data_IF_913757179566
#
_entry.id   IF_913757179566
#
_cell.length_a   1.000
_cell.length_b   1.000
_cell.length_c   1.000
_cell.angle_alpha   90.00
_cell.angle_beta   90.00
_cell.angle_gamma   90.00
#
_symmetry.space_group_name_H-M   'P 1'
#
loop_
_entity.id
_entity.type
_entity.pdbx_description
1 polymer ?
#
# COMPACT_ATOMS: atom_id res chain seq x y z
N UNK A 1 -1.17 9.61 -13.82
CA UNK A 1 -1.24 8.20 -12.68
C UNK A 1 0.51 7.63 -13.05
N UNK A 2 1.00 7.82 -11.64
CA UNK A 2 2.05 7.32 -11.43
C UNK A 2 1.94 5.78 -10.92
N UNK A 3 2.47 4.19 -11.45
CA UNK A 3 2.29 3.44 -10.82
C UNK A 3 3.69 2.93 -10.22
N UNK A 4 3.51 2.81 -9.24
CA UNK A 4 4.97 1.94 -7.88
C UNK A 4 4.78 0.45 -7.89
N UNK A 5 6.27 0.03 -7.71
CA UNK A 5 6.61 -1.10 -7.62
C UNK A 5 7.73 -0.82 -6.48
N UNK A 6 7.56 -1.52 -5.32
CA UNK A 6 8.85 -2.11 -4.46
C UNK A 6 10.25 -2.36 -4.95
N UNK A 7 11.31 -2.42 -4.29
CA UNK A 7 12.59 -2.84 -4.31
C UNK A 7 12.99 -3.46 -3.25
N UNK A 8 13.99 -4.79 -3.56
CA UNK A 8 14.57 -5.38 -2.67
C UNK A 8 15.67 -5.07 -1.19
N UNK A 9 16.17 -4.00 -2.18
CA UNK A 9 17.67 -3.95 -1.43
C UNK A 9 17.79 -2.28 -0.89
N UNK A 10 16.52 -1.80 -1.07
CA UNK A 10 16.71 -0.59 0.08
C UNK A 10 15.62 -0.83 1.36
N UNK A 11 15.15 0.66 1.75
CA UNK A 11 14.26 0.84 2.73
C UNK A 11 12.85 1.21 2.22
N UNK A 12 11.65 0.94 2.90
CA UNK A 12 10.41 1.44 2.16
C UNK A 12 10.75 2.99 2.37
N UNK A 13 11.29 3.72 3.49
CA UNK A 13 11.51 5.20 3.85
C UNK A 13 12.05 5.55 2.49
N UNK A 14 13.42 4.96 1.70
CA UNK A 14 13.61 5.30 0.82
C UNK A 14 13.09 5.46 -0.36
N UNK A 15 11.97 4.46 -0.74
CA UNK A 15 10.89 4.08 -1.76
C UNK A 15 10.26 5.31 -1.73
N UNK A 16 9.64 5.61 -0.55
CA UNK A 16 9.11 6.83 -0.12
C UNK A 16 9.49 8.17 -0.86
N UNK A 17 10.55 8.65 -0.68
CA UNK A 17 11.66 9.77 -0.65
C UNK A 17 11.58 9.81 -2.19
N UNK A 18 11.95 8.35 -3.03
CA UNK A 18 12.37 8.18 -4.70
C UNK A 18 10.81 8.94 -5.05
N UNK A 19 9.59 8.50 -4.56
CA UNK A 19 8.33 8.74 -5.13
C UNK A 19 8.13 10.39 -4.86
N UNK A 20 8.40 10.79 -3.69
CA UNK A 20 8.37 12.30 -3.52
C UNK A 20 9.01 12.86 -4.72
N UNK A 21 10.69 12.74 -4.85
CA UNK A 21 11.14 13.28 -6.26
C UNK A 21 10.43 13.09 -7.45
N UNK A 22 10.57 11.73 -7.73
CA UNK A 22 9.13 11.79 -9.03
C UNK A 22 8.13 12.30 -8.99
N UNK A 23 7.43 12.87 -7.82
CA UNK A 23 6.13 13.82 -8.03
C UNK A 23 6.54 14.86 -8.29
N UNK A 24 7.74 15.76 -7.69
CA UNK A 24 8.29 16.71 -7.58
C UNK A 24 8.80 17.43 -9.39
N UNK A 25 9.52 16.22 -9.71
CA UNK A 25 9.90 16.55 -11.32
C UNK A 25 8.50 16.24 -12.22
N UNK A 26 7.90 15.99 -12.10
CA UNK A 26 6.10 16.13 -13.47
C UNK A 26 5.63 17.32 -12.72
N UNK A 27 5.84 17.92 -11.40
CA UNK A 27 5.26 18.99 -11.28
C UNK A 27 5.83 20.17 -11.54
N UNK A 28 7.49 19.81 -11.95
CA UNK A 28 8.00 21.18 -12.04
C UNK A 28 8.09 21.53 -13.88
N UNK A 29 8.26 19.98 -14.30
CA UNK A 29 8.46 19.80 -15.94
C UNK A 29 7.29 19.94 -16.34
N UNK A 30 6.17 19.95 -15.72
CA UNK A 30 5.16 19.87 -17.07
C UNK A 30 3.41 20.97 -16.31
N UNK A 31 4.14 22.40 -15.84
CA UNK A 31 3.46 23.53 -15.04
C UNK A 31 2.05 22.93 -14.02
N UNK A 32 2.84 22.01 -12.96
CA UNK A 32 1.94 21.68 -11.87
C UNK A 32 0.99 20.74 -12.21
N UNK A 33 0.71 19.64 -13.30
CA UNK A 33 -0.01 18.78 -13.29
C UNK A 33 -0.63 18.29 -12.01
N UNK A 34 -2.10 17.93 -12.09
CA UNK A 34 -2.59 16.58 -10.86
C UNK A 34 -1.45 15.73 -11.14
N UNK A 35 -1.53 15.17 -9.66
CA UNK A 35 -0.41 13.46 -9.84
C UNK A 35 -1.42 12.97 -9.29
N UNK A 36 -1.93 11.59 -9.73
CA UNK A 36 -2.19 10.34 -8.78
C UNK A 36 -1.02 9.06 -8.71
N UNK A 37 -0.83 8.55 -7.52
CA UNK A 37 -0.12 7.81 -7.32
C UNK A 37 -0.94 6.67 -6.95
N UNK A 38 -0.55 5.46 -7.88
CA UNK A 38 -0.85 3.97 -7.94
C UNK A 38 -0.07 2.97 -7.09
N UNK A 39 -0.43 2.70 -6.16
CA UNK A 39 0.32 1.19 -5.73
C UNK A 39 -0.20 0.11 -5.50
N UNK A 40 0.29 -0.98 -6.89
CA UNK A 40 0.01 -2.08 -6.77
C UNK A 40 0.44 -3.11 -6.20
N UNK A 41 -0.20 -3.89 -5.33
CA UNK A 41 0.61 -5.02 -4.49
C UNK A 41 1.64 -4.21 -3.68
N UNK A 42 2.51 -5.16 -3.65
CA UNK A 42 3.69 -4.54 -2.82
C UNK A 42 4.32 -2.64 -2.98
N UNK A 43 3.64 -2.41 -3.97
CA UNK A 43 3.57 -0.61 -4.31
C UNK A 43 3.09 0.19 -3.57
N UNK A 44 1.83 -0.58 -3.03
CA UNK A 44 0.88 -0.02 -1.64
C UNK A 44 1.83 0.61 -0.21
N UNK A 45 2.25 -0.14 -0.08
CA UNK A 45 3.58 -0.45 1.10
C UNK A 45 4.36 1.11 0.84
N UNK A 46 4.51 1.33 -0.42
CA UNK A 46 5.21 2.74 -0.64
C UNK A 46 4.76 3.62 -0.84
N UNK A 47 3.41 3.85 -1.16
CA UNK A 47 2.35 4.70 -1.20
C UNK A 47 1.83 4.84 -0.02
N UNK A 48 1.35 4.23 1.45
CA UNK A 48 1.32 4.25 2.32
C UNK A 48 2.70 5.28 3.64
N UNK A 49 3.40 4.36 3.09
CA UNK A 49 4.86 5.49 3.82
C UNK A 49 4.77 6.63 3.22
N UNK A 50 4.36 6.86 2.10
CA UNK A 50 4.94 8.22 1.80
C UNK A 50 3.26 9.01 2.20
N UNK A 51 2.30 8.62 2.32
CA UNK A 51 1.33 9.17 2.41
C UNK A 51 1.35 9.24 4.57
N UNK A 52 2.14 8.29 5.41
CA UNK A 52 1.94 8.52 6.64
C UNK A 52 3.30 9.20 6.69
N UNK A 53 3.97 9.52 6.36
CA UNK A 53 5.44 10.34 6.90
C UNK A 53 4.98 12.08 6.38
N UNK A 54 4.88 12.49 7.01
CA UNK A 54 4.87 14.04 6.87
C UNK A 54 5.63 14.41 6.10
N UNK A 55 7.10 14.82 6.45
CA UNK A 55 8.66 14.74 6.43
C UNK A 55 8.68 14.23 4.95
N UNK A 56 8.55 13.07 4.25
CA UNK A 56 8.48 12.50 3.07
C UNK A 56 7.53 13.53 1.99
N UNK A 57 6.02 13.11 2.64
CA UNK A 57 5.23 13.77 1.71
C UNK A 57 5.40 15.58 1.62
N UNK A 58 6.16 16.22 2.25
CA UNK A 58 6.58 17.39 2.22
C UNK A 58 8.01 17.64 1.47
N UNK A 59 8.36 16.94 1.33
CA UNK A 59 9.79 17.01 0.22
C UNK A 59 8.89 17.28 -0.90
N UNK A 60 8.13 16.72 -1.45
CA UNK A 60 7.56 16.93 -2.90
C UNK A 60 6.91 18.25 -3.00
N UNK A 61 7.34 19.26 -4.64
CA UNK A 61 7.04 20.49 -4.73
C UNK A 61 5.42 20.35 -4.91
N UNK A 62 4.64 20.83 -3.88
CA UNK A 62 2.79 20.44 -4.12
C UNK A 62 2.65 19.12 -3.44
N UNK A 63 1.69 19.37 -2.80
CA UNK A 63 0.50 18.19 -2.36
C UNK A 63 0.19 17.03 -3.39
N UNK A 64 0.50 15.58 -3.30
CA UNK A 64 -0.36 14.66 -3.87
C UNK A 64 -1.65 15.11 -4.74
N UNK A 65 -2.51 14.77 -5.18
CA UNK A 65 -4.10 15.20 -5.98
C UNK A 65 -4.69 13.91 -5.75
N UNK A 66 -4.07 12.45 -5.48
CA UNK A 66 -4.98 11.44 -4.97
C UNK A 66 -3.81 10.21 -4.78
N UNK A 67 -4.10 9.05 -4.32
CA UNK A 67 -3.73 7.87 -3.83
C UNK A 67 -4.91 6.58 -4.01
N UNK A 68 -4.21 5.65 -4.76
CA UNK A 68 -4.78 4.35 -5.31
C UNK A 68 -4.31 3.39 -4.42
N UNK A 69 -4.74 2.72 -3.78
CA UNK A 69 -4.31 0.76 -3.28
C UNK A 69 -4.71 0.22 -4.35
N UNK A 70 -4.36 -0.77 -5.07
CA UNK A 70 -4.93 -1.78 -5.67
C UNK A 70 -4.08 -3.30 -5.30
N UNK A 71 -4.84 -4.35 -4.69
CA UNK A 71 -4.50 -5.46 -3.81
C UNK A 71 -3.39 -5.33 -3.22
N UNK A 72 -3.85 -3.91 -1.74
CA UNK A 72 -2.67 -4.03 -1.02
C UNK A 72 -3.34 -5.14 -0.24
N UNK A 73 -2.26 -6.22 -0.13
CA UNK A 73 -2.22 -7.67 1.01
C UNK A 73 -0.92 -7.68 1.63
N UNK A 74 -0.80 -8.52 2.57
CA UNK A 74 0.22 -8.84 3.65
C UNK A 74 1.15 -9.61 2.82
N UNK A 75 2.31 -8.99 2.82
CA UNK A 75 3.07 -9.62 2.37
C UNK A 75 3.63 -10.64 3.44
N UNK A 76 3.23 -10.25 4.85
CA UNK A 76 3.99 -11.06 6.10
C UNK A 76 3.03 -12.32 6.17
N UNK A 77 1.62 -12.43 5.78
CA UNK A 77 0.81 -13.34 5.28
C UNK A 77 0.73 -14.19 4.06
N UNK A 78 1.07 -13.76 3.04
CA UNK A 78 1.04 -13.76 1.90
C UNK A 78 2.58 -14.61 1.73
N UNK A 79 3.49 -14.38 2.30
CA UNK A 79 5.05 -15.40 2.33
C UNK A 79 4.59 -16.65 3.59
N UNK A 80 3.83 -16.51 3.96
CA UNK A 80 3.71 -18.04 4.67
C UNK A 80 2.67 -18.84 3.84
N UNK A 81 2.10 -18.41 3.01
CA UNK A 81 1.17 -18.95 1.74
C UNK A 81 2.19 -19.63 0.75
N UNK A 82 3.07 -18.54 0.42
CA UNK A 82 3.61 -19.32 -0.76
C UNK A 82 4.90 -20.43 -0.19
N UNK A 83 5.43 -20.32 0.48
CA UNK A 83 6.60 -20.59 1.76
C UNK A 83 6.74 -22.37 2.22
N UNK A 84 4.99 -21.67 2.90
CA UNK A 84 4.52 -22.14 4.48
C UNK A 84 5.14 -21.91 5.41
N UNK A 85 4.68 -22.38 6.51
CA UNK A 85 5.27 -22.12 7.45
C UNK A 85 6.14 -22.36 7.95
N UNK A 86 7.17 -23.25 8.16
CA UNK A 86 7.98 -23.95 8.46
C UNK A 86 9.34 -23.16 8.10
N UNK A 87 9.19 -22.56 6.58
CA UNK A 87 10.43 -21.85 5.64
C UNK A 87 10.21 -20.82 6.01
N UNK A 88 8.65 -20.05 6.06
CA UNK A 88 8.91 -18.84 6.47
C UNK A 88 9.52 -18.61 8.16
N UNK A 89 9.29 -19.06 8.70
CA UNK A 89 9.40 -18.98 9.78
C UNK A 89 11.07 -19.22 10.65
N UNK A 90 11.55 -20.07 9.32
CA UNK A 90 13.33 -19.81 9.08
C UNK A 90 13.76 -18.66 8.54
N UNK A 91 13.11 -18.15 7.93
CA UNK A 91 13.32 -16.82 6.98
C UNK A 91 13.49 -15.95 7.56
N UNK A 92 12.44 -15.14 8.50
CA UNK A 92 12.67 -14.24 9.22
C UNK A 92 13.54 -13.97 10.33
N UNK A 93 13.74 -15.09 11.07
CA UNK A 93 14.56 -15.67 11.83
C UNK A 93 15.59 -15.40 11.77
N UNK A 94 16.47 -15.66 10.73
CA UNK A 94 17.22 -15.98 10.04
C UNK A 94 17.54 -14.32 9.40
N UNK A 95 17.06 -13.75 9.35
CA UNK A 95 17.01 -11.82 8.63
C UNK A 95 17.18 -11.02 9.93
N UNK A 96 16.57 -11.50 10.72
CA UNK A 96 16.57 -11.07 12.73
C UNK A 96 17.89 -11.21 13.12
N UNK A 97 18.50 -12.48 12.85
CA UNK A 97 20.01 -12.52 13.37
C UNK A 97 20.59 -11.77 12.44
N UNK A 98 21.27 -11.56 11.21
CA UNK A 98 21.45 -10.37 10.64
C UNK A 98 21.24 -9.07 10.89
N UNK A 99 20.53 -8.97 11.37
CA UNK A 99 19.88 -7.59 11.36
C UNK A 99 20.85 -7.22 12.71
N UNK A 100 20.54 -8.08 13.97
CA UNK A 100 21.13 -8.36 15.16
C UNK A 100 22.72 -8.29 15.16
N UNK A 101 23.74 -8.40 13.98
CA UNK A 101 24.63 -8.84 14.03
C UNK A 101 25.45 -7.71 13.68
N UNK A 102 24.50 -6.49 12.74
CA UNK A 102 25.04 -5.49 11.98
C UNK A 102 25.10 -5.45 10.62
N UNK A 103 24.70 -6.90 9.93
CA UNK A 103 24.50 -7.21 8.51
C UNK A 103 22.85 -7.41 7.91
N UNK A 104 22.60 -6.12 8.20
CA UNK A 104 21.26 -5.80 7.76
C UNK A 104 21.07 -5.87 6.08
N UNK A 105 22.24 -5.11 6.21
CA UNK A 105 22.23 -4.86 3.71
C UNK A 105 22.99 -5.96 3.27
N UNK A 106 22.99 -6.92 3.96
CA UNK A 106 23.24 -8.47 3.26
C UNK A 106 21.92 -9.18 2.67
N UNK A 107 22.76 -9.38 0.88
CA UNK A 107 21.38 -10.58 0.53
C UNK A 107 21.23 -11.63 1.18
N UNK A 108 19.85 -11.88 1.00
CA UNK A 108 19.31 -12.71 1.90
C UNK A 108 19.33 -14.39 0.70
N UNK A 109 19.92 -15.28 1.00
CA UNK A 109 19.95 -16.19 0.06
C UNK A 109 18.85 -16.62 -1.01
N UNK A 110 19.24 -16.77 -2.18
CA UNK A 110 18.33 -17.06 -3.26
C UNK A 110 17.61 -18.21 -2.95
N UNK A 111 17.99 -19.01 -2.43
CA UNK A 111 17.22 -20.32 -2.18
C UNK A 111 15.69 -19.91 -1.18
N UNK A 112 15.98 -18.70 -0.49
CA UNK A 112 15.07 -18.34 0.41
C UNK A 112 13.94 -17.52 -0.23
N UNK A 113 14.39 -16.69 -0.77
CA UNK A 113 13.79 -15.42 -1.77
C UNK A 113 13.30 -15.79 -3.45
N UNK A 114 13.95 -16.85 -4.15
CA UNK A 114 13.23 -17.01 -5.52
C UNK A 114 12.40 -16.58 -6.33
N UNK A 115 11.39 -17.96 -5.00
CA UNK A 115 10.14 -18.16 -5.37
C UNK A 115 9.17 -16.89 -4.65
N UNK A 116 9.46 -15.76 -4.28
CA UNK A 116 8.81 -14.94 -3.36
C UNK A 116 8.96 -13.45 -4.28
N UNK A 117 10.33 -13.16 -4.29
CA UNK A 117 10.67 -12.23 -5.72
C UNK A 117 11.70 -12.47 -6.45
N UNK A 118 11.64 -11.88 -7.63
CA UNK A 118 12.29 -12.01 -8.74
C UNK A 118 13.81 -11.32 -8.43
N UNK A 119 14.08 -10.18 -7.70
CA UNK A 119 15.18 -9.37 -7.09
C UNK A 119 15.58 -9.76 -6.38
N UNK A 120 16.75 -9.64 -5.67
CA UNK A 120 17.49 -9.52 -5.00
C UNK A 120 16.64 -8.85 -3.82
N UNK A 121 17.03 -9.28 -2.26
CA UNK A 121 16.13 -8.89 -1.27
C UNK A 121 17.45 -8.35 0.21
N UNK A 122 17.64 -8.06 0.55
CA UNK A 122 18.48 -7.52 1.75
C UNK A 122 17.84 -8.32 3.07
N UNK A 123 18.12 -8.55 3.96
CA UNK A 123 18.01 -9.40 5.24
C UNK A 123 17.48 -7.62 5.91
N UNK A 124 17.37 -6.66 5.91
CA UNK A 124 16.91 -5.66 6.55
C UNK A 124 15.28 -5.47 5.67
N UNK A 125 15.11 -5.22 4.44
CA UNK A 125 14.41 -5.33 3.85
C UNK A 125 13.21 -6.78 3.69
N UNK A 126 13.88 -7.68 3.92
CA UNK A 126 12.85 -9.01 4.41
C UNK A 126 12.77 -9.55 5.63
N UNK A 127 12.89 -8.85 6.39
CA UNK A 127 12.70 -8.58 8.01
C UNK A 127 11.37 -7.96 8.05
N UNK A 128 11.59 -6.23 7.11
CA UNK A 128 10.16 -5.09 7.06
C UNK A 128 9.42 -6.05 7.04
N UNK A 129 9.60 -7.10 5.54
CA UNK A 129 8.10 -7.66 5.38
C UNK A 129 7.64 -8.79 5.69
N UNK A 130 8.49 -9.67 6.79
CA UNK A 130 8.16 -10.98 7.04
C UNK A 130 8.01 -10.96 8.71
N UNK A 131 8.34 -10.00 8.99
CA UNK A 131 8.03 -9.82 10.52
C UNK A 131 7.08 -10.75 11.19
N UNK A 132 6.71 -11.20 12.32
CA UNK A 132 4.92 -11.71 12.84
C UNK A 132 4.89 -10.27 14.25
N UNK A 133 5.78 -9.47 14.38
CA UNK A 133 6.44 -9.15 15.51
C UNK A 133 5.47 -7.64 15.42
N UNK A 134 4.66 -7.29 14.15
CA UNK A 134 4.20 -5.90 13.79
C UNK A 134 5.28 -4.61 14.11
N UNK A 135 6.78 -5.43 13.65
CA UNK A 135 7.64 -4.19 13.79
C UNK A 135 8.03 -4.11 12.84
N UNK A 136 7.84 -4.67 11.98
CA UNK A 136 8.08 -4.44 10.50
C UNK A 136 7.66 -3.40 9.74
N UNK A 137 8.24 -2.20 9.26
CA UNK A 137 8.07 -0.92 8.73
C UNK A 137 7.38 -1.30 7.30
N UNK A 138 7.02 -2.11 6.69
CA UNK A 138 5.80 -2.82 5.75
C UNK A 138 4.61 -3.45 6.10
N UNK A 139 4.32 -3.53 7.14
CA UNK A 139 3.53 -4.22 7.81
C UNK A 139 2.21 -3.40 8.06
N UNK A 140 1.80 -2.89 6.53
CA UNK A 140 0.41 -2.20 6.66
C UNK A 140 -0.86 -2.83 6.69
N UNK A 141 -0.68 -3.91 6.00
CA UNK A 141 -1.95 -4.74 5.79
C UNK A 141 -2.71 -5.96 6.26
N UNK A 142 -1.41 -6.36 7.34
CA UNK A 142 -1.80 -8.02 7.74
C UNK A 142 -3.39 -7.40 8.77
N UNK A 143 -3.95 -8.61 8.58
CA UNK A 143 -5.30 -9.17 8.68
C UNK A 143 -5.87 -9.06 10.67
N UNK A 144 -4.92 -9.44 10.83
CA UNK A 144 -4.39 -8.99 12.37
C UNK A 144 -3.81 -7.84 13.13
N UNK A 145 -3.36 -6.84 12.48
CA UNK A 145 -3.30 -6.21 12.43
C UNK A 145 -3.85 -4.51 14.05
N UNK A 146 -3.55 -4.69 14.96
CA UNK A 146 -3.72 -4.21 16.21
C UNK A 146 -3.92 -2.58 15.24
N UNK A 147 -5.64 -1.89 16.04
CA UNK A 147 -6.32 -1.17 16.21
C UNK A 147 -5.21 0.07 16.23
N UNK A 148 -4.55 0.03 17.06
CA UNK A 148 -3.37 1.56 17.41
C UNK A 148 -2.72 1.44 16.44
N UNK A 149 -2.31 0.67 15.39
CA UNK A 149 -1.24 0.30 14.47
C UNK A 149 -1.76 0.90 13.33
N UNK A 150 -2.80 0.57 13.05
CA UNK A 150 -3.81 0.98 12.08
C UNK A 150 -4.22 2.77 11.62
N UNK A 151 -4.48 2.76 13.54
CA UNK A 151 -4.58 4.55 13.75
C UNK A 151 -3.28 5.24 13.41
N UNK A 152 -2.32 4.79 14.06
CA UNK A 152 -0.80 5.24 13.42
C UNK A 152 -0.19 5.28 11.87
N UNK A 153 -1.59 3.76 11.09
CA UNK A 153 -1.04 4.60 9.52
C UNK A 153 -2.46 4.97 8.78
N UNK A 154 -3.51 4.28 8.57
CA UNK A 154 -4.32 5.25 7.53
C UNK A 154 -5.18 6.34 8.59
N UNK A 155 -4.84 5.98 9.95
CA UNK A 155 -5.13 7.55 10.74
C UNK A 155 -4.74 8.68 10.63
N UNK A 156 -3.20 8.64 9.85
CA UNK A 156 -2.04 9.41 9.36
C UNK A 156 -1.64 10.19 8.04
N UNK A 157 -2.65 9.72 7.39
CA UNK A 157 -2.49 9.81 6.10
C UNK A 157 -2.86 11.29 5.84
N UNK A 158 -1.20 11.78 5.07
CA UNK A 158 -1.10 13.31 4.89
C UNK A 158 -0.79 13.74 3.97
N UNK A 159 -1.45 14.97 3.46
CA UNK A 159 -2.29 16.01 3.73
C UNK A 159 -3.67 15.45 3.64
N UNK A 160 -4.50 15.74 4.57
CA UNK A 160 -5.28 15.22 5.51
C UNK A 160 -6.65 14.99 4.00
N UNK A 161 -6.40 15.89 3.23
CA UNK A 161 -7.40 16.61 1.57
C UNK A 161 -7.05 15.35 0.69
N UNK A 162 -5.77 15.06 0.54
CA UNK A 162 -5.73 14.14 -0.45
C UNK A 162 -6.40 12.84 -0.50
N UNK A 163 -7.52 13.07 -1.80
CA UNK A 163 -8.24 11.30 -1.97
C UNK A 163 -7.38 10.13 -2.00
N UNK A 164 -7.73 9.41 -1.00
CA UNK A 164 -7.41 7.92 -1.08
C UNK A 164 -8.44 7.07 -1.33
N UNK A 165 -8.20 6.29 -2.62
CA UNK A 165 -8.77 4.99 -3.16
C UNK A 165 -8.59 3.49 -2.78
N UNK A 166 -8.76 2.67 -2.16
CA UNK A 166 -8.63 1.30 -1.27
C UNK A 166 -9.55 0.31 -2.73
N UNK A 167 -9.15 -0.71 -3.15
CA UNK A 167 -9.13 -1.60 -4.72
C UNK A 167 -8.68 -2.77 -3.90
N UNK A 168 -9.75 -3.64 -3.38
CA UNK A 168 -9.10 -4.80 -2.63
C UNK A 168 -9.39 -5.84 -3.60
N UNK A 169 -8.41 -7.09 -3.95
CA UNK A 169 -8.62 -8.08 -5.10
C UNK A 169 -9.93 -8.97 -4.50
N UNK A 170 -10.86 -9.11 -4.58
CA UNK A 170 -11.81 -10.17 -3.84
C UNK A 170 -11.34 -11.89 -4.00
N UNK A 171 -10.92 -12.28 -4.96
CA UNK A 171 -10.36 -13.49 -5.49
C UNK A 171 -8.86 -13.46 -5.01
N UNK A 172 -8.09 -12.80 -4.53
CA UNK A 172 -6.69 -12.66 -4.19
C UNK A 172 -6.14 -13.92 -3.75
N UNK A 173 -5.04 -14.54 -4.25
CA UNK A 173 -4.48 -15.66 -3.77
C UNK A 173 -3.26 -15.63 -3.06
N UNK A 174 -3.01 -14.42 -2.59
CA UNK A 174 -2.21 -13.98 -1.51
C UNK A 174 -2.61 -13.66 -0.09
N UNK A 175 -3.80 -13.35 0.13
CA UNK A 175 -4.52 -13.79 1.31
C UNK A 175 -4.95 -14.97 1.38
N UNK A 176 -5.13 -15.19 3.15
CA UNK A 176 -6.08 -16.45 3.65
C UNK A 176 -6.98 -16.53 3.79
N UNK A 177 -7.39 -17.63 3.35
CA UNK A 177 -8.69 -18.18 2.83
C UNK A 177 -9.72 -18.11 4.06
N UNK A 178 -8.84 -17.86 5.49
CA UNK A 178 -9.43 -17.33 6.59
C UNK A 178 -9.79 -16.28 6.96
N UNK A 179 -9.37 -15.15 6.12
CA UNK A 179 -9.39 -13.39 6.50
C UNK A 179 -11.22 -13.05 5.84
N UNK A 180 -11.64 -12.65 6.55
CA UNK A 180 -12.66 -11.63 6.19
C UNK A 180 -11.93 -10.72 5.00
N UNK A 181 -12.41 -10.63 4.25
CA UNK A 181 -11.79 -9.70 3.01
C UNK A 181 -12.27 -8.17 3.48
N UNK A 182 -13.69 -8.50 3.56
CA UNK A 182 -14.88 -7.51 3.22
C UNK A 182 -14.51 -6.39 4.59
N UNK A 183 -14.58 -7.16 5.55
CA UNK A 183 -14.52 -6.66 6.96
C UNK A 183 -12.94 -6.16 7.37
N UNK A 184 -12.19 -6.55 6.26
CA UNK A 184 -10.66 -5.88 6.80
C UNK A 184 -10.79 -5.07 6.01
N UNK A 185 -10.99 -4.77 5.16
CA UNK A 185 -11.37 -3.46 4.15
C UNK A 185 -11.99 -2.25 5.03
N UNK A 186 -13.43 -2.93 5.70
CA UNK A 186 -14.87 -1.91 5.91
C UNK A 186 -13.52 -1.45 6.89
N UNK A 187 -12.64 -2.07 8.10
CA UNK A 187 -12.16 -1.32 9.18
C UNK A 187 -11.18 -0.51 8.56
N UNK A 188 -10.02 -0.43 7.59
CA UNK A 188 -9.42 0.42 7.53
C UNK A 188 -10.24 1.89 7.18
N UNK A 189 -11.39 1.65 5.93
CA UNK A 189 -11.91 2.51 6.08
C UNK A 189 -12.46 3.22 6.92
N UNK A 190 -13.07 2.81 8.12
CA UNK A 190 -13.49 3.25 9.29
C UNK A 190 -12.32 3.70 10.02
N UNK A 191 -11.26 3.47 10.14
CA UNK A 191 -10.06 4.00 10.91
C UNK A 191 -9.89 5.63 10.09
N UNK A 192 -9.77 5.20 8.87
CA UNK A 192 -9.73 6.81 7.60
C UNK A 192 -10.70 7.68 8.02
N UNK A 193 -11.61 7.14 8.43
CA UNK A 193 -13.28 8.41 8.56
C UNK A 193 -12.94 8.86 10.11
N UNK A 194 -12.89 8.07 10.73
CA UNK A 194 -12.73 8.92 11.97
C UNK A 194 -11.60 9.37 12.29
N UNK A 195 -10.91 9.60 11.75
CA UNK A 195 -9.85 10.49 11.50
C UNK A 195 -9.53 11.69 10.64
N UNK A 196 -10.58 11.56 9.99
CA UNK A 196 -10.79 12.47 9.23
C UNK A 196 -9.70 12.45 7.52
N UNK A 197 -9.74 11.47 7.18
CA UNK A 197 -8.72 11.57 5.78
C UNK A 197 -10.14 10.86 4.52
N UNK A 198 -9.54 11.81 4.16
CA UNK A 198 -10.43 12.15 2.17
C UNK A 198 -10.78 10.49 1.64
N UNK A 199 -10.80 9.42 2.15
CA UNK A 199 -11.10 7.95 1.64
C UNK A 199 -12.44 8.67 1.10
N UNK A 200 -12.49 7.79 -0.43
CA UNK A 200 -13.13 7.86 -1.19
C UNK A 200 -13.92 6.62 -1.03
N UNK A 201 -15.19 6.31 0.12
CA UNK A 201 -16.12 5.23 0.88
C UNK A 201 -17.40 5.09 0.04
N UNK A 202 -16.88 5.92 -1.78
CA UNK A 202 -18.02 5.54 -2.39
C UNK A 202 -17.54 4.01 -3.35
N UNK A 203 -16.29 4.77 -3.78
CA UNK A 203 -15.44 3.69 -5.16
C UNK A 203 -14.68 2.74 -3.77
N UNK A 204 -14.16 2.85 -2.99
CA UNK A 204 -13.36 1.86 -2.07
C UNK A 204 -14.13 0.21 -1.70
N UNK A 205 -13.49 -0.30 -1.92
CA UNK A 205 -13.84 -1.94 -1.20
C UNK A 205 -13.11 -2.88 -2.13
N UNK A 206 -13.89 -4.24 -1.80
CA UNK A 206 -13.46 -5.74 -2.67
C UNK A 206 -14.11 -5.21 -4.21
N UNK A 207 -13.27 -5.59 -5.27
CA UNK A 207 -13.77 -6.12 -6.39
C UNK A 207 -13.66 -7.41 -6.53
N UNK A 208 -15.26 -7.83 -6.66
CA UNK A 208 -15.53 -9.50 -6.72
C UNK A 208 -14.91 -10.30 -8.01
N UNK A 209 -14.50 -11.01 -7.20
CA UNK A 209 -13.65 -11.90 -8.51
C UNK A 209 -12.46 -11.60 -9.09
N UNK A 210 -11.85 -10.52 -8.64
CA UNK A 210 -10.42 -10.14 -9.07
C UNK A 210 -9.49 -10.90 -8.53
N UNK A 211 -8.57 -11.24 -9.06
CA UNK A 211 -7.56 -12.14 -8.48
C UNK A 211 -6.27 -10.93 -8.61
N UNK A 212 -5.32 -11.11 -7.86
CA UNK A 212 -3.84 -10.46 -7.13
C UNK A 212 -3.86 -9.28 -8.58
N UNK A 213 -3.58 -9.64 -9.38
CA UNK A 213 -2.77 -9.06 -10.85
C UNK A 213 -4.22 -9.36 -12.29
N UNK A 214 -5.44 -9.68 -11.47
CA UNK A 214 -6.59 -9.86 -12.49
C UNK A 214 -6.16 -10.61 -13.79
N UNK A 215 -5.08 -11.48 -13.54
CA UNK A 215 -4.59 -12.56 -14.49
C UNK A 215 -6.04 -13.53 -14.45
N UNK A 216 -6.49 -14.09 -15.62
CA UNK A 216 -7.39 -14.67 -16.04
C UNK A 216 -9.00 -14.05 -15.84
N UNK A 217 -8.72 -12.48 -14.73
CA UNK A 217 -10.28 -12.18 -14.57
C UNK A 217 -11.23 -11.96 -15.72
N UNK A 218 -12.45 -12.29 -15.92
CA UNK A 218 -13.65 -11.77 -16.93
C UNK A 218 -13.88 -10.28 -17.26
N UNK A 219 -14.09 -9.97 -18.27
CA UNK A 219 -13.72 -8.55 -18.55
C UNK A 219 -14.95 -7.75 -17.54
N UNK A 220 -15.76 -8.10 -17.25
CA UNK A 220 -16.73 -7.53 -16.52
C UNK A 220 -15.93 -7.29 -14.65
N UNK A 221 -15.18 -7.83 -14.46
CA UNK A 221 -14.01 -7.27 -13.13
C UNK A 221 -13.16 -6.14 -13.56
N UNK A 222 -12.19 -6.74 -14.72
CA UNK A 222 -11.61 -5.37 -15.11
C UNK A 222 -12.27 -3.98 -15.07
N UNK A 223 -13.30 -4.58 -16.00
CA UNK A 223 -14.35 -3.14 -16.14
C UNK A 223 -15.04 -2.42 -14.54
N UNK A 224 -15.26 -3.22 -13.84
CA UNK A 224 -15.73 -2.88 -12.10
C UNK A 224 -14.53 -1.96 -11.77
N UNK A 225 -13.27 -2.49 -11.90
CA UNK A 225 -11.93 -1.61 -11.57
C UNK A 225 -11.79 -0.23 -12.30
N UNK A 226 -11.82 -0.63 -13.39
CA UNK A 226 -11.23 1.00 -14.33
C UNK A 226 -12.76 1.95 -14.17
N UNK A 227 -13.78 1.38 -13.70
CA UNK A 227 -14.89 2.31 -13.83
C UNK A 227 -14.60 2.84 -12.38
N UNK A 228 -14.01 2.25 -11.45
CA UNK A 228 -13.93 3.23 -10.11
C UNK A 228 -12.70 3.86 -9.95
N UNK A 229 -11.70 3.11 -11.06
CA UNK A 229 -10.63 4.25 -11.31
C UNK A 229 -10.79 5.61 -11.76
N UNK A 230 -11.97 5.53 -12.83
CA UNK A 230 -12.33 6.16 -13.66
C UNK A 230 -13.27 7.42 -12.95
N UNK A 231 -14.18 7.00 -12.13
CA UNK A 231 -14.58 8.10 -11.14
C UNK A 231 -13.79 8.70 -9.95
N UNK A 232 -12.92 7.95 -9.48
CA UNK A 232 -11.96 8.34 -8.59
C UNK A 232 -11.08 9.31 -9.00
N UNK A 233 -10.41 9.10 -10.38
CA UNK A 233 -9.72 10.14 -11.16
C UNK A 233 -10.62 11.46 -11.75
N UNK A 234 -12.20 11.20 -12.20
CA UNK A 234 -12.96 12.17 -12.47
C UNK A 234 -13.11 13.36 -11.33
N UNK A 235 -13.29 12.79 -10.47
CA UNK A 235 -13.33 13.76 -8.58
C UNK A 235 -12.24 14.58 -8.88
N UNK A 236 -10.54 14.00 -8.81
CA UNK A 236 -9.54 14.63 -8.76
C UNK A 236 -9.53 15.76 -10.27
N UNK A 237 -9.96 15.33 -11.13
CA UNK A 237 -10.25 16.48 -12.58
C UNK A 237 -10.86 17.87 -12.12
N UNK A 238 -12.47 17.76 -11.56
CA UNK A 238 -13.37 18.44 -11.26
C UNK A 238 -12.68 19.26 -9.81
N UNK A 239 -12.36 18.82 -9.47
CA UNK A 239 -11.43 19.83 -8.43
C UNK A 239 -12.82 20.01 -7.09
N UNK A 240 -12.13 19.90 -5.50
CA UNK A 240 -13.07 20.61 -4.84
C UNK A 240 -13.64 22.21 -4.73
N UNK A 241 -14.76 21.99 -5.91
CA UNK A 241 -15.52 23.42 -6.15
C UNK A 241 -17.22 22.93 -5.18
N UNK A 242 -17.17 22.81 -4.32
CA UNK A 242 -18.18 22.09 -2.92
C UNK A 242 -17.97 22.60 -1.66
N UNK A 243 -17.78 23.81 -1.54
CA UNK A 243 -17.75 24.47 0.02
C UNK A 243 -19.58 24.38 -0.18
N UNK A 244 -19.97 23.65 0.48
CA UNK A 244 -21.74 23.65 0.31
C UNK A 244 -22.30 22.44 0.78
N UNK A 245 -21.72 21.88 2.13
CA UNK A 245 -23.00 21.27 2.97
C UNK A 245 -22.66 21.97 4.63
N UNK A 246 -22.93 23.12 4.99
CA UNK A 246 -23.49 23.05 5.90
C UNK A 246 -24.59 22.86 6.58
N UNK A 247 -24.63 22.18 7.25
CA UNK A 247 -26.11 21.74 7.82
C UNK A 247 -26.83 22.56 8.33
N UNK A 248 -27.77 23.18 7.68
CA UNK A 248 -28.91 23.36 8.68
C UNK A 248 -29.68 22.68 9.64
N UNK A 249 -29.08 22.70 11.08
CA UNK A 249 -30.68 22.32 11.66
C UNK A 249 -30.67 23.75 12.73
#
# INVERSE_FOLDING_TARGET
>A
MIIVRTKGTGSIHRDAKEIALCISYFKIQRSRPKVVVMGHSTGCQDVMEYLCRLEVSQQADGQLDGAILQAPVSDREALVIIMGKDAYDRSWKHAQRLIKAGRGGEIMSAQITLDVFEAPCTASRWYSLSSPLHDGDDDFFSSDTPLENLEATFGKITPAKTPFLILYSGADEFTPRSVDKKALVERWIEVCRRFGVNVDVVNSGIIEGATHNFAGCPEAVVKDFLGRVGRFLKTIEGGLEGGGLMSKV
#
